data_IF_980361281673
#
_entry.id   IF_980361281673
#
_cell.length_a   1.000
_cell.length_b   1.000
_cell.length_c   1.000
_cell.angle_alpha   90.00
_cell.angle_beta   90.00
_cell.angle_gamma   90.00
#
_symmetry.space_group_name_H-M   'P 1'
#
loop_
_entity.id
_entity.type
_entity.pdbx_description
1 polymer ?
#
# COMPACT_ATOMS: atom_id res chain seq x y z
N UNK A 1 9.80 47.70 40.11
CA UNK A 1 8.00 47.48 39.96
C UNK A 1 7.75 46.56 39.89
N UNK A 2 7.06 45.67 40.59
CA UNK A 2 6.72 44.66 40.76
C UNK A 2 5.72 44.03 39.36
N UNK A 3 5.66 43.49 38.21
CA UNK A 3 4.70 43.49 37.30
C UNK A 3 3.84 42.55 38.13
N UNK A 4 2.45 42.38 38.16
CA UNK A 4 1.68 41.13 39.08
C UNK A 4 1.74 39.59 37.89
N UNK A 5 2.44 38.67 38.31
CA UNK A 5 1.85 37.59 38.44
C UNK A 5 0.16 37.51 37.54
N UNK A 6 0.41 36.83 36.19
CA UNK A 6 -1.16 37.24 35.38
C UNK A 6 -1.94 36.62 35.41
N UNK A 7 -3.27 37.36 35.63
CA UNK A 7 -4.33 36.48 35.84
C UNK A 7 -4.44 35.28 35.52
N UNK A 8 -4.76 34.37 36.31
CA UNK A 8 -5.33 32.46 36.38
C UNK A 8 -6.43 32.66 35.67
N UNK A 9 -6.15 31.53 34.55
CA UNK A 9 -7.23 31.54 33.70
C UNK A 9 -8.42 31.17 34.11
N UNK A 10 -9.48 32.08 33.86
CA UNK A 10 -10.87 32.05 34.47
C UNK A 10 -11.81 31.03 34.30
N UNK A 11 -11.37 30.08 32.88
CA UNK A 11 -12.24 29.15 32.07
C UNK A 11 -11.35 27.77 33.10
N UNK A 12 -9.80 27.87 33.87
CA UNK A 12 -9.09 26.34 34.50
C UNK A 12 -10.38 26.88 35.84
N UNK A 13 -10.65 27.67 36.44
CA UNK A 13 -11.36 27.93 37.49
C UNK A 13 -12.90 27.44 37.11
N UNK A 14 -13.67 27.78 35.81
CA UNK A 14 -14.86 27.55 35.86
C UNK A 14 -15.13 25.92 36.73
N UNK A 15 -16.61 25.88 37.23
CA UNK A 15 -17.12 24.28 37.57
C UNK A 15 -17.48 23.84 36.22
N UNK A 16 -17.73 24.19 34.97
CA UNK A 16 -17.78 23.20 34.22
C UNK A 16 -16.98 23.46 33.17
N UNK A 17 -15.96 23.84 33.49
CA UNK A 17 -14.13 23.91 33.31
C UNK A 17 -14.23 22.19 31.43
N UNK A 18 -14.98 21.22 32.01
CA UNK A 18 -14.62 20.07 31.33
C UNK A 18 -16.44 20.44 30.02
N UNK A 19 -16.93 20.72 30.23
CA UNK A 19 -17.66 20.75 29.30
C UNK A 19 -17.32 21.99 28.50
N UNK A 20 -16.76 22.96 28.58
CA UNK A 20 -15.78 24.16 28.07
C UNK A 20 -15.15 23.68 27.20
N UNK A 21 -14.33 22.48 27.68
CA UNK A 21 -13.33 22.11 26.91
C UNK A 21 -13.73 21.08 25.71
N UNK A 22 -14.19 20.08 26.15
CA UNK A 22 -15.55 19.19 25.33
C UNK A 22 -16.23 20.64 24.08
N UNK A 23 -16.60 21.56 24.53
CA UNK A 23 -16.92 22.20 23.08
C UNK A 23 -16.27 23.19 22.66
N UNK A 24 -14.81 23.46 23.22
CA UNK A 24 -14.20 23.78 21.87
C UNK A 24 -13.60 23.37 21.35
N UNK A 25 -13.16 21.40 22.01
CA UNK A 25 -12.48 19.99 21.04
C UNK A 25 -13.39 20.01 19.71
N UNK A 26 -14.79 19.88 20.03
CA UNK A 26 -15.40 19.94 19.19
C UNK A 26 -15.50 20.88 18.11
N UNK A 27 -14.95 22.31 18.01
CA UNK A 27 -15.29 23.17 16.83
C UNK A 27 -16.31 23.88 17.17
N UNK A 28 -17.05 24.09 17.98
CA UNK A 28 -17.93 24.55 18.47
C UNK A 28 -17.74 26.08 18.66
N UNK A 29 -18.78 27.06 17.91
CA UNK A 29 -18.03 28.70 17.67
C UNK A 29 -17.71 29.23 19.40
N UNK A 30 -17.23 30.20 19.37
CA UNK A 30 -16.80 30.46 21.02
C UNK A 30 -17.67 31.76 20.88
N UNK A 31 -18.45 32.20 20.38
CA UNK A 31 -19.72 33.55 21.02
C UNK A 31 -21.01 32.28 21.58
N UNK A 32 -20.82 31.23 20.78
CA UNK A 32 -21.77 30.13 21.61
C UNK A 32 -21.99 29.77 22.98
N UNK A 33 -20.66 29.12 22.72
CA UNK A 33 -19.77 29.01 24.38
C UNK A 33 -19.65 29.88 25.29
N UNK A 34 -19.48 31.02 24.69
CA UNK A 34 -19.24 32.14 25.97
C UNK A 34 -20.91 32.46 25.88
N UNK A 35 -22.15 32.60 25.33
CA UNK A 35 -23.67 32.71 25.84
C UNK A 35 -23.65 31.67 26.45
N UNK A 36 -23.91 30.19 26.55
CA UNK A 36 -24.31 29.58 27.29
C UNK A 36 -23.48 29.30 28.48
N UNK A 37 -22.39 29.28 28.61
CA UNK A 37 -21.59 29.41 29.82
C UNK A 37 -20.88 30.35 30.25
N UNK A 38 -21.60 31.91 29.63
CA UNK A 38 -21.20 32.86 30.69
C UNK A 38 -19.67 33.68 30.91
N UNK A 39 -19.37 32.86 29.87
CA UNK A 39 -17.30 33.73 29.01
C UNK A 39 -17.36 34.38 28.56
N UNK A 40 -16.26 34.72 28.51
CA UNK A 40 -15.70 35.79 27.30
C UNK A 40 -15.23 34.98 25.81
N UNK A 41 -15.60 35.40 24.92
CA UNK A 41 -14.68 34.74 23.74
C UNK A 41 -12.98 35.18 23.77
N UNK A 42 -12.95 35.78 24.63
CA UNK A 42 -11.10 36.63 24.61
C UNK A 42 -11.04 35.48 25.63
N UNK A 43 -11.05 34.86 26.94
CA UNK A 43 -11.29 34.04 27.83
C UNK A 43 -10.77 32.98 26.91
N UNK A 44 -12.03 32.31 26.12
CA UNK A 44 -11.78 30.99 25.32
C UNK A 44 -10.80 31.03 24.42
N UNK A 45 -10.36 31.80 23.69
CA UNK A 45 -9.54 32.35 23.29
C UNK A 45 -7.59 32.12 23.29
N UNK A 46 -7.86 32.43 24.88
CA UNK A 46 -6.52 32.08 25.43
C UNK A 46 -6.35 31.26 25.93
N UNK A 47 -7.44 30.63 26.42
CA UNK A 47 -7.55 29.48 26.84
C UNK A 47 -6.97 28.18 26.24
N UNK A 48 -7.45 28.32 25.27
CA UNK A 48 -6.85 27.61 23.53
C UNK A 48 -5.71 28.12 22.84
N UNK A 49 -5.34 29.09 22.91
CA UNK A 49 -4.09 29.50 22.86
C UNK A 49 -2.98 28.54 23.21
N UNK A 50 -3.31 29.16 25.13
CA UNK A 50 -2.05 28.86 25.97
C UNK A 50 -2.05 27.30 26.31
N UNK A 51 -2.85 26.64 25.44
CA UNK A 51 -2.54 25.78 25.79
C UNK A 51 -2.97 24.45 26.84
N UNK A 52 -4.45 24.84 27.77
CA UNK A 52 -4.70 24.16 29.04
C UNK A 52 -5.79 22.80 28.10
N UNK A 53 -6.09 22.89 27.34
CA UNK A 53 -6.78 22.32 27.01
C UNK A 53 -5.99 20.63 25.91
N UNK A 54 -4.47 21.25 25.70
CA UNK A 54 -3.77 19.83 25.06
C UNK A 54 -3.90 18.71 25.15
N UNK A 55 -3.93 18.31 26.62
CA UNK A 55 -4.68 17.49 27.24
C UNK A 55 -5.89 16.42 26.16
N UNK A 56 -6.76 16.99 26.62
CA UNK A 56 -8.38 16.81 25.90
C UNK A 56 -8.05 16.56 24.35
N UNK A 57 -7.70 17.60 23.64
CA UNK A 57 -7.58 17.39 22.58
C UNK A 57 -6.91 15.99 21.78
N UNK A 58 -5.55 16.00 22.76
CA UNK A 58 -4.86 14.50 22.51
C UNK A 58 -5.32 13.33 22.87
N UNK A 59 -6.35 13.56 24.16
CA UNK A 59 -7.66 12.18 24.42
C UNK A 59 -8.75 12.19 23.30
N UNK A 60 -9.03 12.94 22.27
CA UNK A 60 -9.63 13.17 21.35
C UNK A 60 -9.22 12.79 20.16
N UNK A 61 -8.19 13.10 19.88
CA UNK A 61 -7.08 12.21 19.00
C UNK A 61 -6.90 11.06 19.24
N UNK A 62 -6.37 10.42 19.95
CA UNK A 62 -6.42 8.83 20.21
C UNK A 62 -7.66 7.97 19.86
N UNK A 63 -8.96 8.69 20.41
CA UNK A 63 -9.86 7.98 20.16
C UNK A 63 -10.12 8.18 18.34
N UNK A 64 -10.27 9.66 18.16
CA UNK A 64 -10.78 8.90 16.62
C UNK A 64 -9.52 8.34 15.37
N UNK A 65 -8.25 8.01 16.30
CA UNK A 65 -7.38 7.24 15.63
C UNK A 65 -7.58 6.06 15.92
N UNK A 66 -8.20 5.33 16.92
CA UNK A 66 -8.62 4.05 17.41
C UNK A 66 -9.90 3.98 16.64
N UNK A 67 -10.74 4.96 16.33
CA UNK A 67 -11.74 4.65 15.43
C UNK A 67 -11.86 4.45 14.02
N UNK A 68 -10.46 4.80 13.41
CA UNK A 68 -10.39 4.73 12.14
C UNK A 68 -9.62 3.63 11.68
N UNK A 69 -8.44 2.84 12.45
CA UNK A 69 -8.12 2.29 12.65
C UNK A 69 -9.20 0.98 12.38
N UNK A 70 -10.12 0.87 13.61
CA UNK A 70 -11.33 -0.17 13.78
C UNK A 70 -12.07 -0.32 12.61
N UNK A 71 -12.23 1.00 11.75
CA UNK A 71 -13.12 1.18 10.23
C UNK A 71 -12.05 0.56 9.34
N UNK A 72 -10.92 0.86 9.22
CA UNK A 72 -9.90 0.41 8.46
C UNK A 72 -9.53 -0.98 8.30
N UNK A 73 -9.76 -1.51 9.51
CA UNK A 73 -9.83 -3.05 9.96
C UNK A 73 -11.23 -3.93 9.53
N UNK A 74 -11.87 -3.62 9.71
CA UNK A 74 -13.71 -4.22 9.16
C UNK A 74 -13.18 -4.11 7.48
N UNK A 75 -13.05 -3.00 6.68
CA UNK A 75 -12.38 -2.87 5.51
C UNK A 75 -11.63 -3.88 4.74
N UNK A 76 -10.70 -3.87 5.42
CA UNK A 76 -9.71 -5.06 5.38
C UNK A 76 -10.19 -6.47 5.32
N UNK A 77 -11.18 -6.88 6.34
CA UNK A 77 -11.72 -8.06 6.54
C UNK A 77 -12.95 -8.38 5.79
N UNK A 78 -13.66 -7.34 4.93
CA UNK A 78 -14.70 -7.26 4.01
C UNK A 78 -13.80 -7.66 2.48
N UNK A 79 -12.91 -7.15 2.32
CA UNK A 79 -12.08 -7.35 1.32
C UNK A 79 -11.74 -8.89 1.20
N UNK A 80 -10.78 -9.19 2.01
CA UNK A 80 -10.31 -10.32 1.90
C UNK A 80 -11.40 -11.57 2.17
N UNK A 81 -12.74 -11.49 2.70
CA UNK A 81 -13.82 -12.35 2.85
C UNK A 81 -14.53 -12.45 1.12
N UNK A 82 -14.24 -11.18 0.43
CA UNK A 82 -14.90 -11.04 -0.74
C UNK A 82 -13.87 -11.73 -1.97
N UNK A 83 -12.11 -11.50 -1.69
CA UNK A 83 -11.04 -12.06 -2.53
C UNK A 83 -10.87 -13.73 -2.21
N UNK A 84 -11.04 -14.29 -1.28
CA UNK A 84 -11.55 -15.83 -0.71
C UNK A 84 -12.76 -16.15 -1.25
N UNK A 85 -14.07 -15.59 -0.97
CA UNK A 85 -14.97 -15.96 -1.86
C UNK A 85 -14.72 -16.28 -3.52
N UNK A 86 -14.48 -15.26 -4.02
CA UNK A 86 -14.14 -14.84 -5.86
C UNK A 86 -13.17 -15.91 -5.91
N UNK A 87 -12.09 -16.26 -5.21
CA UNK A 87 -11.07 -17.37 -5.72
C UNK A 87 -12.01 -19.16 -5.37
N UNK A 88 -12.62 -19.27 -4.50
CA UNK A 88 -13.34 -20.27 -4.38
C UNK A 88 -14.73 -20.70 -5.45
N UNK A 89 -15.31 -19.46 -5.95
CA UNK A 89 -16.03 -19.62 -7.05
C UNK A 89 -15.27 -19.74 -8.55
N UNK A 90 -14.33 -19.27 -8.06
CA UNK A 90 -13.20 -19.45 -9.47
C UNK A 90 -12.69 -21.33 -9.98
N UNK A 91 -12.48 -21.43 -8.73
CA UNK A 91 -11.69 -22.85 -7.98
C UNK A 91 -12.50 -23.98 -8.58
N UNK A 92 -14.13 -23.59 -8.41
CA UNK A 92 -15.57 -24.16 -8.52
C UNK A 92 -15.61 -25.04 -10.02
N UNK A 93 -15.79 -23.35 -10.72
CA UNK A 93 -15.88 -23.32 -12.38
C UNK A 93 -14.73 -24.16 -13.16
N UNK A 94 -13.32 -23.94 -12.36
CA UNK A 94 -12.34 -24.94 -13.24
C UNK A 94 -12.58 -26.06 -13.17
N UNK A 95 -12.94 -26.72 -12.14
CA UNK A 95 -12.81 -27.69 -11.43
C UNK A 95 -14.08 -28.74 -12.43
N UNK A 96 -15.36 -27.93 -12.35
CA UNK A 96 -16.50 -28.33 -13.35
C UNK A 96 -15.84 -28.76 -14.91
N UNK A 97 -15.29 -27.51 -15.23
CA UNK A 97 -14.71 -27.73 -16.64
C UNK A 97 -13.95 -29.10 -16.84
N UNK A 98 -12.70 -28.79 -15.63
CA UNK A 98 -12.03 -30.40 -15.78
C UNK A 98 -12.89 -31.83 -15.89
N UNK A 99 -14.19 -32.21 -14.98
CA UNK A 99 -14.98 -32.89 -14.99
C UNK A 99 -15.63 -33.12 -16.24
N UNK A 100 -16.02 -31.91 -16.95
CA UNK A 100 -16.31 -32.10 -18.27
C UNK A 100 -15.71 -32.95 -19.31
N UNK A 101 -14.69 -31.99 -19.33
CA UNK A 101 -13.04 -32.88 -20.80
C UNK A 101 -12.97 -34.10 -20.24
N UNK A 102 -12.87 -34.43 -18.64
CA UNK A 102 -13.13 -35.92 -18.38
C UNK A 102 -13.93 -36.99 -19.08
N UNK A 103 -14.76 -36.26 -18.94
CA UNK A 103 -16.05 -36.74 -19.12
C UNK A 103 -16.73 -37.46 -20.66
N UNK A 104 -16.20 -35.72 -21.72
CA UNK A 104 -16.05 -36.28 -23.27
C UNK A 104 -14.75 -37.20 -23.54
N UNK A 105 -14.16 -37.17 -22.85
CA UNK A 105 -12.70 -38.24 -22.53
C UNK A 105 -13.65 -39.31 -22.94
N UNK A 106 -14.27 -39.88 -21.93
CA UNK A 106 -14.74 -41.26 -21.38
C UNK A 106 -15.49 -41.70 -22.42
N UNK A 107 -16.67 -40.52 -22.88
CA UNK A 107 -17.70 -41.10 -23.65
C UNK A 107 -17.06 -40.98 -24.77
N UNK A 108 -15.93 -40.94 -25.77
CA UNK A 108 -15.87 -40.51 -27.41
C UNK A 108 -15.65 -42.13 -27.72
N UNK A 109 -16.36 -41.99 -28.56
CA UNK A 109 -16.52 -43.68 -29.51
C UNK A 109 -15.09 -44.18 -30.57
N UNK A 110 -15.67 -44.94 -31.13
CA UNK A 110 -13.64 -45.15 -31.96
C UNK A 110 -14.61 -44.31 -32.92
N UNK A 111 -12.93 -43.31 -33.40
CA UNK A 111 -13.47 -42.69 -34.76
C UNK A 111 -13.56 -41.05 -34.40
N UNK A 112 -12.92 -40.84 -32.96
CA UNK A 112 -13.29 -39.79 -32.08
C UNK A 112 -11.84 -39.11 -31.61
N UNK A 113 -10.73 -39.65 -31.80
CA UNK A 113 -9.23 -39.48 -31.49
C UNK A 113 -8.89 -37.87 -31.59
N UNK A 114 -9.28 -37.36 -32.83
CA UNK A 114 -9.30 -35.68 -32.48
C UNK A 114 -10.01 -35.27 -31.46
N UNK A 115 -11.22 -35.37 -30.87
CA UNK A 115 -12.38 -35.19 -29.86
C UNK A 115 -11.43 -35.47 -28.39
N UNK A 116 -10.83 -36.58 -28.70
CA UNK A 116 -10.29 -37.20 -27.39
C UNK A 116 -9.31 -35.99 -26.74
N UNK A 117 -7.97 -36.48 -28.22
CA UNK A 117 -6.81 -35.25 -28.03
C UNK A 117 -6.91 -34.03 -27.59
N UNK A 118 -8.09 -33.00 -28.32
CA UNK A 118 -8.92 -31.77 -27.41
C UNK A 118 -9.14 -31.84 -26.38
N UNK A 119 -9.53 -32.61 -25.61
CA UNK A 119 -10.53 -32.49 -24.31
C UNK A 119 -9.27 -32.83 -23.51
N UNK A 120 -8.46 -33.40 -23.66
CA UNK A 120 -7.27 -33.53 -23.00
C UNK A 120 -6.42 -32.59 -23.23
N UNK A 121 -6.12 -31.54 -24.18
CA UNK A 121 -5.15 -30.74 -24.36
C UNK A 121 -5.87 -29.43 -23.38
N UNK A 122 -7.36 -29.37 -23.48
CA UNK A 122 -7.84 -28.25 -22.84
C UNK A 122 -8.46 -28.76 -21.10
N UNK A 123 -8.44 -30.22 -20.80
CA UNK A 123 -7.73 -30.62 -19.35
C UNK A 123 -6.81 -30.49 -19.08
N UNK A 124 -5.26 -30.25 -19.77
CA UNK A 124 -3.98 -30.09 -19.05
C UNK A 124 -4.19 -28.66 -19.03
N UNK A 125 -4.34 -27.52 -19.61
CA UNK A 125 -4.60 -26.56 -19.85
C UNK A 125 -5.67 -25.34 -18.36
N UNK A 126 -6.82 -25.89 -18.46
CA UNK A 126 -7.54 -25.71 -17.10
C UNK A 126 -6.69 -26.42 -15.48
N UNK A 127 -6.18 -27.76 -15.41
CA UNK A 127 -4.85 -27.85 -14.31
C UNK A 127 -4.12 -26.87 -14.49
N UNK A 128 -3.54 -26.38 -15.46
CA UNK A 128 -2.29 -25.28 -15.64
C UNK A 128 -2.61 -24.05 -14.63
N UNK A 129 -3.93 -23.81 -14.94
CA UNK A 129 -4.58 -22.25 -14.39
C UNK A 129 -5.13 -22.67 -13.05
N UNK A 130 -5.38 -23.87 -12.71
CA UNK A 130 -6.19 -24.38 -11.05
C UNK A 130 -4.85 -24.01 -10.42
N UNK A 131 -3.65 -24.22 -10.83
CA UNK A 131 -1.87 -24.62 -9.80
C UNK A 131 -1.32 -22.91 -10.08
N UNK A 132 -1.63 -22.05 -11.07
CA UNK A 132 -1.54 -20.78 -11.12
C UNK A 132 -2.06 -19.77 -10.02
N UNK A 133 -3.63 -20.19 -10.19
CA UNK A 133 -4.26 -19.80 -9.03
C UNK A 133 -4.14 -19.69 -7.48
N UNK A 134 -3.84 -20.97 -7.54
CA UNK A 134 -3.42 -21.67 -5.73
C UNK A 134 -2.14 -21.39 -5.53
N UNK A 135 -1.71 -20.81 -6.72
CA UNK A 135 -0.16 -20.63 -6.29
C UNK A 135 1.27 -21.76 -5.82
N UNK A 136 0.50 -22.67 -6.27
CA UNK A 136 1.68 -23.54 -6.47
C UNK A 136 2.66 -23.54 -7.93
N UNK A 137 2.10 -22.70 -8.61
CA UNK A 137 3.05 -22.79 -10.23
C UNK A 137 3.48 -21.16 -9.94
N UNK A 138 4.50 -20.68 -9.98
CA UNK A 138 4.44 -19.35 -10.73
C UNK A 138 4.45 -19.04 -11.90
N UNK A 139 3.66 -17.92 -11.76
CA UNK A 139 3.13 -17.66 -13.77
C UNK A 139 3.76 -16.99 -14.50
N UNK A 140 4.71 -16.49 -14.15
CA UNK A 140 5.89 -16.42 -14.62
C UNK A 140 7.32 -16.34 -14.25
N UNK A 141 8.28 -17.13 -14.51
CA UNK A 141 9.64 -16.46 -13.89
C UNK A 141 10.39 -15.21 -14.09
N UNK A 142 10.07 -15.05 -12.63
CA UNK A 142 10.69 -13.45 -12.59
C UNK A 142 12.05 -12.94 -12.77
N UNK A 143 12.61 -13.00 -14.21
CA UNK A 143 14.37 -12.68 -14.26
C UNK A 143 14.53 -12.04 -13.98
N UNK A 144 14.85 -11.51 -12.60
CA UNK A 144 15.49 -10.00 -11.81
C UNK A 144 16.72 -9.37 -12.50
N UNK A 145 16.22 -9.11 -14.04
CA UNK A 145 17.10 -8.00 -14.84
C UNK A 145 18.42 -7.05 -13.82
N UNK A 146 17.73 -6.86 -12.53
CA UNK A 146 19.01 -5.73 -12.08
C UNK A 146 20.07 -6.51 -11.05
N UNK A 147 20.04 -8.00 -10.85
CA UNK A 147 21.22 -8.60 -10.53
C UNK A 147 22.18 -8.71 -11.71
N UNK A 148 22.20 -9.02 -12.53
CA UNK A 148 22.83 -8.61 -13.67
C UNK A 148 23.80 -6.94 -14.08
N UNK A 149 23.12 -6.51 -13.58
CA UNK A 149 23.71 -5.06 -13.74
C UNK A 149 25.13 -4.52 -12.76
N UNK A 150 24.74 -5.41 -11.10
CA UNK A 150 25.78 -5.16 -10.20
C UNK A 150 26.76 -6.04 -10.24
N UNK A 151 26.66 -7.27 -10.96
CA UNK A 151 27.73 -8.22 -11.06
C UNK A 151 28.66 -8.07 -12.00
N UNK A 152 27.92 -6.89 -13.61
CA UNK A 152 28.79 -6.65 -14.44
C UNK A 152 29.40 -4.78 -13.90
N UNK A 153 28.87 -4.26 -13.19
CA UNK A 153 29.73 -3.24 -12.70
C UNK A 153 30.64 -3.94 -11.70
N UNK A 154 30.76 -4.34 -10.56
CA UNK A 154 32.22 -5.06 -10.27
C UNK A 154 33.56 -5.68 -10.95
N UNK A 155 32.63 -6.86 -12.22
CA UNK A 155 33.80 -7.02 -12.87
C UNK A 155 35.16 -6.25 -13.91
N UNK A 156 33.54 -4.88 -14.29
CA UNK A 156 34.04 -3.60 -14.62
C UNK A 156 34.96 -2.74 -14.04
N UNK A 157 34.68 -2.17 -12.50
CA UNK A 157 35.86 -1.67 -11.46
C UNK A 157 36.72 -3.07 -11.02
N UNK A 158 37.18 -3.80 -10.80
CA UNK A 158 37.74 -5.10 -10.98
C UNK A 158 38.97 -4.76 -12.11
N UNK A 159 38.60 -4.75 -13.56
CA UNK A 159 39.33 -4.90 -14.31
C UNK A 159 39.65 -3.38 -14.77
N UNK A 160 39.12 -2.40 -14.65
CA UNK A 160 39.64 -1.04 -14.76
C UNK A 160 40.46 -1.03 -13.33
N UNK A 161 40.45 -1.40 -12.77
CA UNK A 161 41.08 -1.12 -11.53
C UNK A 161 42.34 -1.40 -11.28
N UNK A 162 42.76 -2.82 -12.43
CA UNK A 162 44.03 -3.69 -12.38
C UNK A 162 44.72 -2.61 -13.59
N UNK A 163 43.87 -2.34 -14.31
CA UNK A 163 44.93 -1.42 -15.50
C UNK A 163 45.59 0.03 -15.38
N UNK A 164 47.05 0.10 -15.80
CA UNK A 164 47.41 1.03 -15.61
C UNK A 164 47.11 2.63 -16.19
N UNK A 165 46.98 3.83 -15.98
CA UNK A 165 46.62 4.53 -16.13
C UNK A 165 46.38 5.16 -17.55
N UNK A 166 47.50 5.09 -18.28
CA UNK A 166 47.10 5.16 -19.90
C UNK A 166 46.35 4.34 -20.65
N UNK A 167 46.25 3.04 -20.21
CA UNK A 167 45.33 2.27 -20.59
C UNK A 167 43.89 2.11 -20.07
N UNK A 168 43.88 2.60 -19.19
CA UNK A 168 42.13 2.81 -18.58
C UNK A 168 42.04 4.27 -18.95
N UNK A 169 42.81 5.33 -19.57
CA UNK A 169 42.34 6.50 -20.63
C UNK A 169 41.96 6.05 -22.51
N UNK A 170 42.43 5.10 -22.40
CA UNK A 170 42.00 4.46 -24.22
C UNK A 170 40.96 3.56 -23.92
N UNK A 171 40.33 2.44 -22.84
CA UNK A 171 39.59 1.68 -22.62
C UNK A 171 38.20 2.85 -22.50
N UNK A 172 38.65 4.30 -21.81
CA UNK A 172 37.54 5.28 -21.87
C UNK A 172 36.88 5.57 -22.94
N UNK A 173 37.96 5.78 -23.55
CA UNK A 173 37.62 6.57 -24.54
C UNK A 173 37.16 5.79 -25.38
N UNK A 174 37.77 4.13 -26.02
CA UNK A 174 36.37 3.61 -26.87
C UNK A 174 35.59 3.30 -26.09
N UNK A 175 35.45 3.20 -24.82
CA UNK A 175 33.96 2.86 -24.17
C UNK A 175 32.69 4.12 -24.66
N UNK A 176 33.05 5.88 -24.29
CA UNK A 176 32.50 6.67 -24.78
C UNK A 176 32.16 6.73 -26.48
N UNK A 177 33.40 6.63 -27.35
CA UNK A 177 33.13 6.15 -29.01
C UNK A 177 31.46 5.29 -28.96
N UNK A 178 31.53 4.10 -28.12
CA UNK A 178 30.67 3.09 -28.84
C UNK A 178 29.11 3.48 -28.09
N UNK A 179 29.09 4.23 -27.25
CA UNK A 179 28.24 5.00 -26.22
C UNK A 179 27.35 5.62 -27.77
N UNK A 180 28.51 6.55 -28.09
CA UNK A 180 27.86 7.74 -29.07
C UNK A 180 27.47 6.89 -30.45
N UNK A 181 28.14 5.64 -31.03
CA UNK A 181 27.78 5.41 -32.20
C UNK A 181 26.18 3.76 -32.25
N UNK A 182 25.84 3.99 -30.26
CA UNK A 182 24.61 2.95 -29.97
C UNK A 182 23.17 3.71 -29.88
N UNK A 183 23.89 5.09 -30.09
CA UNK A 183 22.76 6.19 -31.04
C UNK A 183 22.18 6.21 -32.00
N UNK A 184 21.82 5.21 -32.59
CA UNK A 184 21.46 5.55 -33.86
C UNK A 184 19.90 6.01 -34.26
N UNK A 185 19.95 7.77 -35.27
CA UNK A 185 18.63 7.84 -35.08
C UNK A 185 17.62 7.16 -35.56
N UNK A 186 16.31 7.12 -34.73
CA UNK A 186 14.93 6.78 -35.41
C UNK A 186 14.69 7.37 -36.96
N UNK A 187 14.71 6.75 -37.69
CA UNK A 187 14.38 6.84 -39.19
C UNK A 187 13.03 5.83 -39.02
#
# INVERSE_FOLDING_TARGET
>A
MDRPLGRQCTICNHPQRVEIDKALVAGVAYRRIAAEYGVSDGSLRRHKKNGHIAEQIAKVARKKEIEQAEQIAAAVEEKERHEVASVDRLLKIIEALLAECLGMVRGATAGDENTKLRAVREARETAKLLLEVQGELAANPVINITLIETQLNDIRALVLGDLCPMCQAVVAERLKARKQQREIPCQ
#
